data_IF_891655683291
#
_entry.id   IF_891655683291
#
_cell.length_a   1.000
_cell.length_b   1.000
_cell.length_c   1.000
_cell.angle_alpha   90.00
_cell.angle_beta   90.00
_cell.angle_gamma   90.00
#
_symmetry.space_group_name_H-M   'P 1'
#
loop_
_entity.id
_entity.type
_entity.pdbx_description
1 polymer ?
#
# COMPACT_ATOMS: atom_id res chain seq x y z
N UNK A 1 -15.80 18.17 1.85
CA UNK A 1 -15.36 17.58 2.90
C UNK A 1 -16.31 16.67 3.53
N UNK A 2 -17.94 16.41 3.52
CA UNK A 2 -18.17 15.20 3.81
C UNK A 2 -18.19 14.22 2.56
N UNK A 3 -18.23 14.69 1.84
CA UNK A 3 -18.11 13.82 0.49
C UNK A 3 -16.85 12.91 0.55
N UNK A 4 -15.83 13.75 0.59
CA UNK A 4 -14.18 13.19 0.82
C UNK A 4 -14.12 12.05 1.89
N UNK A 5 -14.66 12.53 3.22
CA UNK A 5 -14.89 11.87 4.15
C UNK A 5 -15.88 10.75 3.99
N UNK A 6 -16.68 10.69 3.51
CA UNK A 6 -17.21 9.78 2.68
C UNK A 6 -17.20 8.70 2.06
N UNK A 7 -15.89 9.12 1.35
CA UNK A 7 -15.75 8.27 0.20
C UNK A 7 -13.97 7.31 1.27
N UNK A 8 -13.03 8.20 1.83
CA UNK A 8 -12.59 7.68 2.92
C UNK A 8 -13.00 6.37 3.77
N UNK A 9 -13.89 6.73 4.26
CA UNK A 9 -15.28 5.70 4.59
C UNK A 9 -15.57 4.78 4.00
N UNK A 10 -15.63 4.36 2.36
CA UNK A 10 -15.71 3.63 1.86
C UNK A 10 -14.54 2.37 1.35
N UNK A 11 -13.73 3.48 1.51
CA UNK A 11 -12.25 3.02 1.36
C UNK A 11 -11.85 1.93 2.60
N UNK A 12 -11.94 2.91 3.88
CA UNK A 12 -11.14 1.70 5.27
C UNK A 12 -12.48 0.67 5.18
N UNK A 13 -13.76 0.62 4.64
CA UNK A 13 -14.85 -0.64 4.96
C UNK A 13 -14.23 -1.47 4.16
N UNK A 14 -13.66 -1.04 2.96
CA UNK A 14 -13.52 -1.92 2.03
C UNK A 14 -12.05 -2.78 2.19
N UNK A 15 -11.11 -2.34 2.60
CA UNK A 15 -9.63 -2.75 3.13
C UNK A 15 -9.23 -2.63 4.32
N UNK A 16 -9.99 -2.17 5.02
CA UNK A 16 -9.31 -2.15 6.37
C UNK A 16 -8.77 -1.02 7.33
N UNK A 17 -7.95 -0.10 6.06
CA UNK A 17 -7.23 0.96 5.94
C UNK A 17 -7.14 1.33 5.11
N UNK A 18 -6.87 3.27 5.56
CA UNK A 18 -6.46 4.16 4.17
C UNK A 18 -5.17 4.88 4.60
N UNK A 19 -4.22 5.11 3.56
CA UNK A 19 -3.64 5.98 3.73
C UNK A 19 -3.74 7.42 3.28
N UNK A 20 -3.93 8.65 4.35
CA UNK A 20 -3.24 10.04 4.28
C UNK A 20 -1.97 10.66 3.77
N UNK A 21 -1.62 10.96 2.63
CA UNK A 21 -0.33 12.17 2.53
C UNK A 21 -0.38 13.34 2.94
N UNK A 22 0.25 13.95 3.33
CA UNK A 22 0.37 15.54 3.85
C UNK A 22 1.92 16.19 3.08
N UNK A 23 1.75 16.62 2.08
CA UNK A 23 2.82 17.43 1.30
C UNK A 23 3.84 18.01 2.13
N UNK A 24 5.30 18.24 2.19
CA UNK A 24 5.81 18.92 2.68
C UNK A 24 5.85 20.49 2.62
N UNK A 25 5.54 21.55 3.56
CA UNK A 25 6.00 22.45 3.38
C UNK A 25 6.93 23.78 3.85
N UNK A 26 6.50 24.94 4.25
CA UNK A 26 7.74 26.27 4.43
C UNK A 26 7.68 25.47 6.26
N UNK A 27 6.35 25.21 6.84
CA UNK A 27 6.49 24.99 7.72
C UNK A 27 6.91 23.80 9.09
N UNK A 28 7.14 22.73 7.75
CA UNK A 28 7.86 21.10 7.76
C UNK A 28 7.65 19.72 7.22
N UNK A 29 8.71 18.97 7.53
CA UNK A 29 8.26 17.46 6.47
C UNK A 29 7.02 16.95 6.38
N UNK A 30 7.28 16.79 5.07
CA UNK A 30 5.43 15.93 5.17
C UNK A 30 5.48 14.89 5.35
N UNK A 31 4.52 13.97 6.11
CA UNK A 31 3.87 13.00 6.73
C UNK A 31 3.35 12.54 6.08
N UNK A 32 3.03 10.99 6.57
CA UNK A 32 2.01 9.88 6.09
C UNK A 32 1.11 9.75 7.36
N UNK A 33 -0.21 8.96 7.53
CA UNK A 33 -1.12 8.03 8.58
C UNK A 33 -1.90 7.44 8.38
N UNK A 34 -1.99 6.43 8.94
CA UNK A 34 -3.14 5.60 8.58
C UNK A 34 -4.86 6.28 9.15
N UNK A 35 -5.23 5.98 8.49
CA UNK A 35 -6.97 6.23 8.83
C UNK A 35 -7.68 4.89 8.71
N UNK A 36 -8.25 4.38 9.55
CA UNK A 36 -9.11 3.55 10.20
C UNK A 36 -8.90 2.08 10.90
N UNK A 37 -7.82 2.40 11.43
CA UNK A 37 -6.84 1.07 12.52
C UNK A 37 -7.52 1.77 13.57
N UNK A 38 -8.67 3.20 14.00
CA UNK A 38 -9.31 3.19 15.09
C UNK A 38 -10.07 2.39 15.47
N UNK A 39 -11.13 2.08 13.56
CA UNK A 39 -12.28 1.22 13.92
C UNK A 39 -12.11 -0.29 14.53
N UNK A 40 -10.68 -0.88 13.92
CA UNK A 40 -10.00 -1.80 14.71
C UNK A 40 -9.55 -1.73 16.73
N UNK A 41 -10.30 -0.76 16.95
CA UNK A 41 -9.41 -0.87 18.25
C UNK A 41 -8.09 -0.37 18.61
N UNK A 42 -7.26 0.21 17.30
CA UNK A 42 -5.66 0.32 17.36
C UNK A 42 -5.45 1.90 17.20
N UNK A 43 -4.85 2.12 17.82
CA UNK A 43 -4.42 3.73 17.49
C UNK A 43 -3.58 3.99 15.82
N UNK A 44 -4.17 4.99 15.17
CA UNK A 44 -3.12 5.19 14.04
C UNK A 44 -1.84 5.51 13.78
N UNK A 45 -1.04 5.18 12.98
CA UNK A 45 -0.13 4.70 12.68
C UNK A 45 0.73 6.09 11.73
N UNK A 46 1.23 7.03 12.43
CA UNK A 46 1.61 8.36 11.37
C UNK A 46 3.28 8.19 11.42
N UNK A 47 3.86 8.60 9.89
CA UNK A 47 5.40 8.18 9.61
C UNK A 47 5.79 9.73 9.40
N UNK A 48 6.40 10.47 9.67
CA UNK A 48 7.34 12.00 9.27
C UNK A 48 8.37 11.79 8.75
N UNK A 49 8.42 12.57 7.46
CA UNK A 49 9.52 12.55 6.60
C UNK A 49 9.74 11.55 5.35
N UNK A 50 10.11 10.42 5.61
CA UNK A 50 9.50 9.43 3.91
C UNK A 50 8.63 10.32 2.70
N UNK A 51 9.43 10.21 1.61
CA UNK A 51 8.30 10.81 0.29
C UNK A 51 7.17 9.41 0.55
N UNK A 52 6.37 9.92 -0.20
CA UNK A 52 4.77 9.36 -0.08
C UNK A 52 5.00 7.54 -0.75
N UNK A 53 5.84 7.28 -1.27
CA UNK A 53 6.12 5.71 -1.97
C UNK A 53 6.70 5.31 -0.90
N UNK A 54 7.65 5.83 -0.30
CA UNK A 54 8.32 5.00 0.65
C UNK A 54 7.69 5.30 2.05
N UNK A 55 7.07 5.70 2.84
CA UNK A 55 5.78 6.23 3.59
C UNK A 55 4.62 5.10 3.24
N UNK A 56 4.02 5.04 2.48
CA UNK A 56 3.27 4.16 1.73
C UNK A 56 3.48 2.82 1.65
N UNK A 57 4.62 1.98 1.67
CA UNK A 57 5.23 0.82 1.63
C UNK A 57 5.70 0.51 3.36
N UNK A 58 6.04 1.77 3.61
CA UNK A 58 6.31 1.12 5.61
C UNK A 58 4.78 0.85 5.98
N UNK A 59 4.06 2.14 5.97
CA UNK A 59 2.75 2.03 6.54
C UNK A 59 1.83 0.98 6.24
N UNK A 60 1.97 0.48 5.20
CA UNK A 60 1.07 -0.89 4.57
C UNK A 60 1.85 -2.13 5.01
N UNK A 61 3.40 -2.31 5.23
CA UNK A 61 3.25 -3.60 6.25
C UNK A 61 2.61 -3.60 7.50
N UNK A 62 2.55 -2.10 8.66
CA UNK A 62 2.23 -2.52 9.38
C UNK A 62 0.43 -2.40 9.79
N UNK A 63 0.35 -1.70 8.80
CA UNK A 63 -1.18 -1.58 8.55
C UNK A 63 -2.07 -2.94 8.66
N UNK A 64 -1.24 -3.75 7.69
CA UNK A 64 -1.97 -4.76 6.94
C UNK A 64 -1.97 -5.84 8.04
N UNK A 65 -0.93 -6.03 9.04
CA UNK A 65 -0.78 -6.94 9.92
C UNK A 65 -1.97 -6.62 11.40
N UNK A 66 -2.00 -5.73 11.50
CA UNK A 66 -2.97 -4.72 12.12
C UNK A 66 -4.52 -5.14 11.37
N UNK A 67 -4.92 -4.81 10.52
CA UNK A 67 -5.76 -5.46 9.77
C UNK A 67 -5.90 -6.46 9.58
N UNK A 68 -5.27 -7.55 9.93
CA UNK A 68 -5.25 -9.21 9.36
C UNK A 68 -4.81 -9.64 10.86
N UNK A 69 -5.59 -9.21 12.08
CA UNK A 69 -5.04 -9.45 13.70
C UNK A 69 -3.98 -10.05 14.12
N UNK A 70 -2.46 -9.59 12.80
CA UNK A 70 -1.32 -10.64 13.39
C UNK A 70 -0.78 -9.86 14.55
N UNK A 71 -0.57 -8.89 14.39
CA UNK A 71 0.06 -7.71 14.99
C UNK A 71 -0.78 -6.72 15.62
N UNK A 72 -0.24 -5.94 16.66
CA UNK A 72 -0.80 -4.87 17.15
C UNK A 72 0.60 -3.95 18.28
N UNK A 73 0.32 -2.84 17.59
CA UNK A 73 1.41 -1.71 18.18
C UNK A 73 0.89 -0.47 18.84
N UNK A 74 0.41 -1.16 19.72
CA UNK A 74 -0.53 -0.09 21.06
C UNK A 74 0.53 0.09 22.02
N UNK A 75 1.44 -0.15 22.31
CA UNK A 75 2.68 -0.41 23.14
C UNK A 75 3.90 0.37 22.68
N UNK A 76 4.88 1.02 23.17
CA UNK A 76 6.13 1.19 22.57
C UNK A 76 6.66 -0.27 22.44
N UNK A 77 7.80 0.05 20.86
CA UNK A 77 8.09 -1.22 20.45
C UNK A 77 8.98 -0.94 19.59
N UNK A 78 11.00 -1.66 19.33
CA UNK A 78 11.40 -1.54 18.45
C UNK A 78 11.25 -2.94 17.43
N UNK A 79 10.91 -2.90 16.31
CA UNK A 79 11.56 -3.84 15.23
C UNK A 79 12.28 -3.75 14.67
N UNK A 80 12.89 -4.51 14.82
CA UNK A 80 14.40 -4.86 14.27
C UNK A 80 14.73 -5.94 13.15
N UNK A 81 15.32 -5.34 12.24
CA UNK A 81 14.90 -6.26 10.92
C UNK A 81 14.36 -5.93 9.89
N UNK A 82 13.71 -4.50 10.01
CA UNK A 82 12.85 -4.24 8.75
C UNK A 82 13.18 -4.67 7.58
N UNK A 83 11.79 -4.76 7.03
CA UNK A 83 11.75 -5.50 5.68
C UNK A 83 13.62 -6.49 5.35
N UNK A 84 13.54 -7.47 6.34
CA UNK A 84 14.87 -8.53 6.35
C UNK A 84 16.15 -7.40 6.25
N UNK A 85 16.49 -5.80 6.40
CA UNK A 85 17.22 -5.16 6.10
C UNK A 85 17.90 -5.27 7.32
N UNK A 86 19.23 -4.27 7.72
CA UNK A 86 19.69 -3.63 8.52
C UNK A 86 18.60 -3.35 8.69
N UNK A 87 17.27 -2.13 8.92
CA UNK A 87 16.70 -1.15 9.79
C UNK A 87 16.45 -1.52 10.83
N UNK A 88 15.80 -0.20 11.79
CA UNK A 88 15.44 -0.46 12.76
C UNK A 88 14.16 0.49 12.34
N UNK A 89 13.37 0.06 13.45
CA UNK A 89 11.73 1.20 13.16
C UNK A 89 11.83 1.03 15.00
N UNK A 90 10.60 2.31 15.73
CA UNK A 90 10.54 2.43 16.94
C UNK A 90 9.31 2.87 16.62
N UNK A 91 8.15 2.33 17.06
CA UNK A 91 6.60 2.32 17.04
C UNK A 91 6.71 2.91 18.30
N UNK A 92 6.38 4.10 18.81
CA UNK A 92 6.22 5.19 19.81
C UNK A 92 4.83 6.19 20.09
N UNK A 93 3.92 6.34 21.26
CA UNK A 93 3.59 7.41 21.60
C UNK A 93 3.06 8.45 20.80
N UNK A 94 2.17 9.00 20.09
CA UNK A 94 2.31 10.04 19.67
C UNK A 94 1.62 11.29 20.39
N UNK A 95 1.93 12.53 20.36
CA UNK A 95 1.50 13.55 21.44
C UNK A 95 -0.07 13.76 20.73
N UNK A 96 -0.79 13.46 21.83
CA UNK A 96 -2.52 13.47 22.00
C UNK A 96 -3.10 15.05 21.91
N UNK A 97 -2.53 16.05 21.91
CA UNK A 97 -2.06 17.17 21.45
C UNK A 97 -2.07 17.53 19.79
N UNK A 98 -1.44 16.76 19.22
CA UNK A 98 -1.21 17.26 17.95
C UNK A 98 -2.06 16.18 17.08
N UNK A 99 -2.90 15.33 17.79
CA UNK A 99 -3.21 14.22 16.55
C UNK A 99 -4.61 15.31 15.90
N UNK A 100 -5.53 16.36 16.53
CA UNK A 100 -6.34 16.88 15.76
C UNK A 100 -5.72 17.78 14.34
N UNK A 101 -5.07 18.23 15.02
CA UNK A 101 -3.42 19.66 14.09
C UNK A 101 -3.31 18.17 13.01
N UNK A 102 -2.27 17.09 13.07
CA UNK A 102 -1.48 16.81 11.85
C UNK A 102 -2.68 15.06 11.69
N UNK A 103 -3.53 14.92 12.11
CA UNK A 103 -4.51 13.54 11.59
C UNK A 103 -6.06 13.81 11.86
N UNK A 104 -6.09 15.16 11.25
CA UNK A 104 -7.89 15.98 11.46
C UNK A 104 -8.95 14.94 10.62
N UNK A 105 -8.71 14.35 9.19
CA UNK A 105 -9.14 13.85 8.68
C UNK A 105 -9.90 12.30 9.48
N UNK A 106 -8.47 11.48 10.17
CA UNK A 106 -8.55 10.65 11.05
C UNK A 106 -9.95 10.53 12.24
N UNK A 107 -9.79 11.82 12.88
CA UNK A 107 -10.72 12.04 13.79
C UNK A 107 -11.91 12.39 13.28
N UNK A 108 -11.64 13.55 11.73
CA UNK A 108 -13.45 13.29 10.86
C UNK A 108 -14.22 12.08 10.33
N UNK A 109 -13.47 10.96 10.37
CA UNK A 109 -13.57 9.70 9.76
C UNK A 109 -13.83 9.09 10.78
N UNK A 110 -13.42 9.17 11.94
CA UNK A 110 -13.97 8.00 13.51
C UNK A 110 -15.13 9.10 13.90
N UNK A 111 -15.81 10.71 13.93
CA UNK A 111 -16.52 11.13 14.75
C UNK A 111 -16.06 11.44 15.80
N UNK A 112 -15.14 11.22 16.49
CA UNK A 112 -14.30 11.70 17.95
C UNK A 112 -13.12 11.33 18.05
N UNK A 113 -12.16 11.62 19.12
CA UNK A 113 -11.13 11.10 19.48
C UNK A 113 -10.57 9.97 19.36
N UNK A 114 -9.34 10.13 18.47
CA UNK A 114 -8.77 8.55 17.99
C UNK A 114 -7.10 9.01 18.94
N UNK A 115 -6.79 7.82 18.80
CA UNK A 115 -5.40 7.34 19.83
C UNK A 115 -4.52 7.57 18.50
N UNK A 116 -2.96 7.45 18.36
CA UNK A 116 -1.98 7.51 17.69
C UNK A 116 -0.90 7.01 18.14
N UNK A 117 -0.06 6.23 17.44
CA UNK A 117 1.43 6.20 17.44
C UNK A 117 2.35 6.36 16.53
N UNK A 118 3.29 6.99 16.73
CA UNK A 118 4.16 7.39 15.48
C UNK A 118 5.00 6.35 14.72
N UNK A 119 5.65 5.63 14.03
CA UNK A 119 6.06 5.46 13.49
C UNK A 119 7.65 6.19 13.20
N UNK A 120 8.96 5.84 13.42
CA UNK A 120 10.32 6.49 13.75
C UNK A 120 11.12 5.38 13.06
N UNK A 121 11.74 5.83 11.64
CA UNK A 121 12.85 5.14 10.98
C UNK A 121 14.20 5.34 11.35
N UNK A 122 15.06 4.55 11.58
CA UNK A 122 16.41 4.69 11.56
C UNK A 122 17.46 5.33 9.95
N UNK A 123 17.39 6.21 9.96
CA UNK A 123 18.72 6.39 8.36
C UNK A 123 19.72 5.90 8.53
N UNK A 124 20.15 6.05 6.70
CA UNK A 124 20.71 4.79 6.37
C UNK A 124 22.29 4.54 6.74
N UNK A 125 22.64 5.31 7.77
CA UNK A 125 24.02 4.99 8.32
C UNK A 125 23.42 4.35 9.72
N UNK A 126 21.85 4.09 10.23
CA UNK A 126 21.25 2.91 11.16
C UNK A 126 21.07 3.68 12.76
N UNK A 127 21.36 5.28 12.52
CA UNK A 127 21.16 5.96 13.35
C UNK A 127 19.39 6.19 13.41
N UNK A 128 19.21 6.53 14.65
CA UNK A 128 17.81 7.16 14.78
C UNK A 128 18.21 9.04 14.98
N UNK A 129 16.96 9.59 14.63
CA UNK A 129 16.37 10.94 13.84
C UNK A 129 17.25 12.16 14.90
N UNK A 130 17.48 11.77 16.21
CA UNK A 130 17.66 12.25 17.44
C UNK A 130 19.12 12.29 17.66
N UNK A 131 19.79 11.34 16.82
CA UNK A 131 21.18 11.00 17.09
C UNK A 131 22.07 11.88 16.34
N UNK A 132 21.65 12.70 15.26
CA UNK A 132 21.82 13.67 14.24
C UNK A 132 22.29 15.05 14.66
N UNK A 133 23.07 15.72 14.88
CA UNK A 133 23.26 17.02 15.50
C UNK A 133 22.48 18.21 14.66
N UNK A 134 21.94 18.26 13.59
CA UNK A 134 21.79 18.84 12.51
C UNK A 134 20.66 18.13 12.03
N UNK A 135 19.37 18.37 11.64
CA UNK A 135 18.26 18.93 10.96
C UNK A 135 18.07 18.72 9.30
N UNK A 136 18.22 17.55 8.63
CA UNK A 136 18.26 17.57 7.22
C UNK A 136 19.89 17.15 7.08
N UNK A 137 20.69 17.27 7.71
CA UNK A 137 22.19 16.63 7.49
C UNK A 137 22.01 14.96 7.48
N UNK A 138 22.48 14.58 6.24
CA UNK A 138 22.80 12.71 6.06
C UNK A 138 22.34 11.60 6.56
N UNK A 139 21.29 11.54 5.67
CA UNK A 139 20.40 10.05 5.97
C UNK A 139 19.39 9.91 6.14
N UNK A 140 18.77 10.71 7.16
CA UNK A 140 17.59 10.30 7.90
C UNK A 140 16.36 11.54 7.18
N UNK A 141 15.22 11.60 6.86
CA UNK A 141 14.23 12.39 7.12
C UNK A 141 13.08 12.50 7.71
N UNK A 142 13.24 11.27 8.74
CA UNK A 142 12.30 10.74 9.80
C UNK A 142 12.61 12.20 11.03
N UNK A 143 11.57 12.08 11.68
CA UNK A 143 11.18 13.04 12.58
C UNK A 143 10.83 12.63 14.01
N UNK A 144 10.95 12.42 15.13
CA UNK A 144 9.93 12.46 16.21
C UNK A 144 9.33 14.30 16.70
N UNK A 145 8.06 13.69 16.74
CA UNK A 145 7.07 14.36 17.18
C UNK A 145 6.80 14.94 18.48
N UNK A 146 7.05 14.06 19.31
CA UNK A 146 7.02 13.52 20.49
C UNK A 146 8.57 13.95 21.33
N UNK A 147 8.56 14.15 22.95
CA UNK A 147 10.05 13.71 23.49
C UNK A 147 10.57 12.19 23.03
N UNK A 148 11.90 12.80 22.52
CA UNK A 148 13.00 11.72 22.53
C UNK A 148 12.91 10.44 23.44
N UNK A 149 12.42 9.39 22.34
CA UNK A 149 12.16 7.86 23.66
C UNK A 149 13.32 7.53 23.97
N UNK A 150 13.37 6.62 25.12
CA UNK A 150 14.48 5.98 25.45
C UNK A 150 14.71 4.70 24.66
N UNK A 151 14.84 4.42 23.72
CA UNK A 151 14.51 3.31 22.43
C UNK A 151 15.29 2.11 23.34
N UNK A 152 16.77 2.30 23.89
CA UNK A 152 17.39 1.09 24.96
C UNK A 152 16.29 0.53 26.06
N UNK A 153 15.59 1.43 26.09
CA UNK A 153 14.56 0.31 27.32
C UNK A 153 13.20 -0.05 26.85
N UNK A 154 12.74 -0.04 25.25
CA UNK A 154 11.73 -0.35 24.44
C UNK A 154 11.55 -2.17 24.44
N UNK A 155 10.99 -2.86 24.62
CA UNK A 155 11.05 -3.87 23.96
C UNK A 155 11.03 -4.04 22.58
N UNK A 156 12.20 -5.31 22.12
CA UNK A 156 12.73 -5.45 20.98
C UNK A 156 12.04 -6.56 19.98
N UNK A 157 11.59 -6.34 19.04
CA UNK A 157 11.31 -7.65 18.39
C UNK A 157 11.35 -7.32 17.28
N UNK A 158 12.14 -8.79 16.49
CA UNK A 158 12.42 -9.32 14.88
C UNK A 158 11.11 -8.77 14.32
N UNK A 159 11.21 -8.04 12.76
CA UNK A 159 10.10 -7.98 11.88
C UNK A 159 10.07 -9.84 11.14
N UNK A 160 8.77 -10.17 10.72
CA UNK A 160 8.92 -11.40 10.03
C UNK A 160 7.96 -11.13 9.32
N UNK A 161 8.43 -11.60 8.12
CA UNK A 161 7.53 -11.36 6.51
C UNK A 161 6.15 -11.57 6.88
N UNK A 162 5.21 -10.80 6.59
CA UNK A 162 3.86 -11.08 6.41
C UNK A 162 3.34 -10.77 5.32
N UNK A 163 2.62 -11.49 4.52
CA UNK A 163 1.69 -11.52 3.05
C UNK A 163 0.60 -10.94 3.77
N UNK A 164 -0.43 -9.58 3.32
CA UNK A 164 -1.53 -9.29 3.46
C UNK A 164 -2.26 -9.95 2.20
N UNK A 165 -2.86 -10.48 2.11
CA UNK A 165 -4.09 -11.37 1.16
C UNK A 165 -5.36 -10.75 0.85
N UNK A 166 -5.71 -10.46 -0.72
CA UNK A 166 -7.02 -9.96 -0.87
C UNK A 166 -7.78 -10.73 -0.92
N UNK A 167 -7.82 -11.93 -1.24
CA UNK A 167 -8.46 -13.23 -0.97
C UNK A 167 -7.43 -14.05 -0.65
N UNK A 168 -8.09 -15.19 -0.32
CA UNK A 168 -7.46 -16.58 0.15
C UNK A 168 -6.55 -17.00 -1.08
N UNK A 169 -4.99 -17.14 -0.55
CA UNK A 169 -4.42 -17.33 -1.86
C UNK A 169 -3.74 -16.29 -2.93
N UNK A 170 -4.20 -14.68 -2.54
CA UNK A 170 -3.90 -13.33 -3.78
C UNK A 170 -3.41 -12.83 -2.52
N UNK A 171 -2.08 -12.75 -2.89
CA UNK A 171 -1.09 -11.68 -2.02
C UNK A 171 -1.50 -10.46 -2.95
N UNK A 172 -1.56 -9.39 -1.66
CA UNK A 172 -1.61 -7.61 -1.79
C UNK A 172 -0.98 -7.41 -3.15
N UNK A 173 0.32 -7.78 -2.68
CA UNK A 173 1.26 -7.29 -3.79
C UNK A 173 1.71 -8.40 -4.93
N UNK A 174 0.53 -9.35 -5.15
CA UNK A 174 0.55 -9.84 -6.60
C UNK A 174 0.52 -8.74 -7.63
N UNK A 175 1.79 -9.01 -8.51
CA UNK A 175 1.92 -7.83 -9.84
C UNK A 175 0.81 -8.60 -10.93
N UNK A 176 0.29 -7.38 -11.35
CA UNK A 176 -0.31 -6.73 -12.54
C UNK A 176 0.05 -6.00 -13.58
N UNK A 177 0.04 -6.37 -14.68
CA UNK A 177 0.56 -5.57 -16.17
C UNK A 177 -0.92 -4.60 -16.73
N UNK A 178 -0.59 -3.56 -16.28
CA UNK A 178 -1.95 -2.57 -16.27
C UNK A 178 -1.44 -1.97 -17.71
N UNK A 179 -2.62 -1.68 -18.95
CA UNK A 179 -2.62 -0.84 -19.61
C UNK A 179 -2.20 1.00 -19.59
N UNK A 180 -2.09 1.45 -19.88
CA UNK A 180 -1.96 2.95 -19.89
C UNK A 180 -3.06 3.32 -19.15
N UNK A 181 -4.49 3.12 -19.85
CA UNK A 181 -5.61 4.28 -19.49
C UNK A 181 -6.24 3.87 -18.66
N UNK A 182 -5.60 2.08 -18.04
CA UNK A 182 -6.27 1.28 -16.93
C UNK A 182 -5.26 2.44 -15.33
N UNK A 183 -3.94 2.01 -15.96
CA UNK A 183 -2.87 2.97 -14.94
C UNK A 183 -2.92 4.34 -14.51
N UNK A 184 -3.62 5.24 -15.68
CA UNK A 184 -3.56 6.26 -15.18
C UNK A 184 -5.02 7.05 -14.41
N UNK A 185 -5.85 5.92 -14.67
CA UNK A 185 -6.91 5.76 -14.11
C UNK A 185 -8.58 6.55 -15.46
N UNK A 186 -7.95 7.28 -16.52
CA UNK A 186 -8.56 7.20 -17.50
C UNK A 186 -9.42 6.33 -18.02
N UNK A 187 -9.65 4.92 -18.13
CA UNK A 187 -10.55 3.90 -18.32
C UNK A 187 -10.64 2.94 -16.92
N UNK A 188 -11.74 2.35 -16.89
CA UNK A 188 -12.01 1.11 -15.67
C UNK A 188 -11.19 -0.16 -16.29
N UNK A 189 -11.09 -0.84 -15.41
CA UNK A 189 -10.60 -2.65 -15.92
C UNK A 189 -12.19 -3.02 -16.46
N UNK A 190 -12.13 -3.32 -17.49
CA UNK A 190 -12.76 -4.20 -18.27
C UNK A 190 -12.97 -5.78 -18.69
N UNK A 191 -11.24 -5.95 -18.84
CA UNK A 191 -10.79 -7.31 -19.09
C UNK A 191 -9.79 -7.52 -17.98
N UNK A 192 -10.28 -8.96 -17.03
CA UNK A 192 -8.85 -9.39 -16.11
C UNK A 192 -8.15 -10.99 -16.57
N UNK A 193 -6.96 -11.46 -17.28
CA UNK A 193 -6.43 -11.51 -18.06
C UNK A 193 -4.97 -12.59 -16.69
N UNK A 194 -5.35 -14.16 -16.33
CA UNK A 194 -4.66 -14.56 -15.80
C UNK A 194 -4.08 -15.53 -16.92
N UNK A 195 -2.43 -15.27 -17.63
CA UNK A 195 -2.31 -16.09 -18.85
C UNK A 195 -1.84 -17.20 -17.72
N UNK A 196 -1.31 -17.79 -18.69
CA UNK A 196 -1.01 -19.60 -18.49
C UNK A 196 -0.04 -19.45 -18.16
N UNK A 197 0.97 -18.45 -18.08
CA UNK A 197 2.62 -18.36 -17.49
C UNK A 197 2.13 -17.76 -15.90
N UNK A 198 1.07 -17.29 -15.43
CA UNK A 198 0.68 -16.69 -13.85
C UNK A 198 1.32 -15.02 -13.77
N UNK A 199 1.33 -14.59 -15.37
CA UNK A 199 1.19 -13.66 -15.11
C UNK A 199 -0.59 -12.62 -15.14
N UNK A 200 -0.71 -12.04 -14.37
CA UNK A 200 -1.85 -10.74 -14.66
C UNK A 200 -1.49 -9.92 -15.17
N UNK A 201 -2.83 -9.86 -16.13
CA UNK A 201 -3.24 -8.56 -16.50
C UNK A 201 -4.47 -7.44 -16.32
N UNK A 202 -4.41 -6.49 -16.31
CA UNK A 202 -5.72 -5.44 -15.95
C UNK A 202 -6.33 -4.45 -17.22
N UNK A 203 -6.42 -4.71 -18.17
CA UNK A 203 -7.17 -3.95 -19.07
C UNK A 203 -7.85 -3.27 -19.57
N UNK A 204 -8.21 -2.32 -20.31
CA UNK A 204 -9.98 -1.40 -20.59
C UNK A 204 -10.92 -1.66 -21.69
N UNK A 205 -10.74 -3.14 -21.92
CA UNK A 205 -11.44 -3.33 -23.56
C UNK A 205 -11.02 -2.92 -24.74
N UNK A 206 -10.39 -1.87 -24.72
CA UNK A 206 -9.53 -1.17 -26.18
C UNK A 206 -8.81 -1.79 -26.47
N UNK A 207 -8.58 -1.90 -28.12
CA UNK A 207 -8.15 -2.38 -29.09
C UNK A 207 -6.74 -0.53 -28.61
N UNK A 208 -5.87 -0.58 -28.50
CA UNK A 208 -5.09 0.42 -28.89
C UNK A 208 -3.83 0.69 -29.70
N UNK A 209 -4.16 0.75 -30.76
CA UNK A 209 -3.49 0.87 -32.07
C UNK A 209 -1.72 1.86 -31.56
N UNK A 210 -1.10 0.99 -31.07
CA UNK A 210 0.43 1.40 -30.66
C UNK A 210 1.25 0.52 -29.60
N UNK A 211 0.19 -0.33 -28.84
CA UNK A 211 0.70 -1.44 -27.83
C UNK A 211 1.56 -2.83 -29.03
N UNK A 212 1.60 -2.80 -29.83
CA UNK A 212 2.85 -3.58 -30.71
C UNK A 212 3.76 -2.78 -30.82
N UNK A 213 5.39 -3.20 -29.61
CA UNK A 213 6.36 -2.39 -30.08
C UNK A 213 6.64 -1.18 -29.32
N UNK A 214 6.57 -1.00 -28.11
CA UNK A 214 7.08 0.23 -27.59
C UNK A 214 6.78 0.61 -26.20
N UNK A 215 8.21 0.64 -25.40
CA UNK A 215 8.06 -0.25 -23.42
C UNK A 215 7.15 1.13 -22.78
N UNK A 216 6.32 2.11 -23.41
CA UNK A 216 5.70 3.08 -23.14
C UNK A 216 4.23 2.82 -22.54
N UNK A 217 3.61 1.48 -23.02
CA UNK A 217 2.02 1.53 -22.70
C UNK A 217 1.49 0.44 -21.72
N UNK A 218 2.40 -0.62 -21.12
CA UNK A 218 2.25 -1.58 -20.07
C UNK A 218 3.01 -1.00 -18.92
N UNK A 219 1.85 -0.96 -17.57
CA UNK A 219 2.72 -0.79 -16.27
C UNK A 219 2.38 -1.49 -15.69
N UNK A 220 3.24 -1.70 -14.52
CA UNK A 220 3.10 -2.93 -13.70
C UNK A 220 2.76 -1.98 -12.37
N UNK A 221 1.28 -2.84 -11.78
CA UNK A 221 0.91 -2.39 -10.38
C UNK A 221 0.56 -3.84 -9.37
N UNK A 222 -0.11 -3.93 -8.72
CA UNK A 222 -0.53 -4.56 -7.75
C UNK A 222 -1.88 -4.69 -7.88
N UNK A 223 -2.10 -6.32 -7.91
CA UNK A 223 -3.87 -6.31 -7.84
C UNK A 223 -4.35 -6.41 -6.76
N UNK A 224 -3.86 -5.83 -5.23
CA UNK A 224 -4.25 -5.25 -4.09
C UNK A 224 -4.76 -3.96 -4.31
N UNK A 225 -3.91 -3.15 -4.99
CA UNK A 225 -4.40 -1.50 -5.17
C UNK A 225 -5.31 -1.13 -6.13
N UNK A 226 -5.44 -2.54 -7.36
CA UNK A 226 -6.48 -2.07 -8.43
C UNK A 226 -7.72 -2.77 -7.87
N UNK A 227 -7.73 -3.51 -6.82
CA UNK A 227 -9.14 -4.26 -6.32
C UNK A 227 -9.51 -3.46 -5.00
N UNK A 228 -8.76 -2.03 -4.42
CA UNK A 228 -8.52 -0.97 -4.31
C UNK A 228 -9.75 0.43 -4.20
N UNK A 229 -9.31 0.24 -5.59
CA UNK A 229 -10.47 1.30 -6.79
C UNK A 229 -11.07 0.48 -7.44
N UNK A 230 -11.44 -0.59 -7.57
CA UNK A 230 -12.53 -1.16 -8.26
C UNK A 230 -12.86 -2.40 -7.18
N UNK A 231 -13.45 -2.33 -6.71
CA UNK A 231 -14.02 -3.92 -5.29
C UNK A 231 -14.41 -4.98 -5.84
N UNK A 232 -15.50 -4.60 -7.90
CA UNK A 232 -16.10 -5.95 -8.10
C UNK A 232 -14.45 -7.06 -8.91
N UNK A 233 -13.14 -6.02 -8.81
CA UNK A 233 -12.08 -6.90 -9.05
C UNK A 233 -11.80 -8.44 -8.12
N UNK A 234 -12.84 -8.76 -7.16
CA UNK A 234 -12.43 -9.16 -5.99
C UNK A 234 -13.20 -10.47 -6.46
N UNK A 235 -14.19 -10.62 -7.11
CA UNK A 235 -15.26 -11.48 -7.38
C UNK A 235 -14.23 -12.27 -9.14
N UNK A 236 -13.41 -11.64 -9.16
CA UNK A 236 -12.18 -12.49 -10.25
C UNK A 236 -10.80 -12.58 -9.88
N UNK A 237 -10.42 -11.97 -9.22
CA UNK A 237 -8.88 -12.35 -8.66
C UNK A 237 -8.08 -14.09 -8.09
N UNK A 238 -9.61 -14.32 -8.16
CA UNK A 238 -9.49 -16.40 -7.80
C UNK A 238 -9.37 -17.26 -9.44
N UNK A 239 -9.16 -16.09 -10.52
CA UNK A 239 -9.33 -16.83 -11.59
C UNK A 239 -8.19 -17.67 -11.69
N UNK A 240 -7.95 -18.72 -12.41
CA UNK A 240 -6.92 -19.90 -12.64
C UNK A 240 -6.16 -19.49 -13.91
N UNK A 241 -4.92 -20.00 -13.97
CA UNK A 241 -4.04 -19.44 -14.93
C UNK A 241 -4.23 -20.06 -16.49
N UNK A 242 -4.63 -19.22 -17.42
CA UNK A 242 -5.23 -19.64 -18.55
C UNK A 242 -6.83 -19.50 -18.74
N UNK A 243 -7.63 -18.43 -17.56
CA UNK A 243 -8.82 -17.76 -17.62
C UNK A 243 -8.59 -16.33 -17.81
N UNK A 244 -9.58 -15.82 -18.14
CA UNK A 244 -9.92 -14.29 -18.60
C UNK A 244 -11.98 -13.97 -17.97
N UNK A 245 -11.75 -13.12 -17.83
CA UNK A 245 -12.70 -12.31 -16.99
C UNK A 245 -13.03 -10.99 -17.96
N UNK A 246 -14.50 -11.00 -18.65
CA UNK A 246 -14.41 -9.51 -19.15
C UNK A 246 -15.95 -8.69 -18.27
N UNK A 247 -15.84 -7.66 -18.73
CA UNK A 247 -17.68 -6.69 -18.32
C UNK A 247 -17.61 -5.77 -19.47
N UNK A 248 -18.42 -5.38 -19.82
CA UNK A 248 -18.70 -4.39 -20.45
C UNK A 248 -18.75 -2.95 -19.64
N UNK A 249 -19.13 -2.86 -18.78
CA UNK A 249 -18.84 -1.35 -17.62
C UNK A 249 -18.31 -1.50 -16.66
N UNK A 250 -17.82 -0.38 -15.94
CA UNK A 250 -17.25 -0.37 -14.49
C UNK A 250 -18.70 -1.19 -13.68
N UNK A 251 -18.34 -1.87 -12.53
CA UNK A 251 -19.15 -2.40 -11.98
C UNK A 251 -19.94 -3.62 -12.18
N UNK A 252 -19.72 -3.50 -13.77
CA UNK A 252 -20.81 -4.81 -14.53
C UNK A 252 -20.43 -6.07 -14.00
N UNK A 253 -21.07 -7.23 -14.36
CA UNK A 253 -21.44 -8.30 -14.18
C UNK A 253 -20.02 -9.10 -14.68
N UNK A 254 -19.04 -9.64 -14.78
CA UNK A 254 -17.89 -10.35 -14.88
C UNK A 254 -18.74 -11.69 -15.43
N UNK A 255 -17.94 -12.03 -17.05
CA UNK A 255 -17.80 -13.40 -17.93
C UNK A 255 -16.68 -14.02 -17.94
N UNK A 256 -16.49 -15.18 -17.09
CA UNK A 256 -15.40 -15.72 -17.26
C UNK A 256 -15.23 -16.66 -18.55
N UNK A 257 -13.95 -16.81 -19.59
CA UNK A 257 -13.93 -17.71 -20.50
C UNK A 257 -12.53 -18.51 -20.11
N UNK A 258 -12.35 -19.50 -20.77
CA UNK A 258 -11.35 -20.27 -21.01
C UNK A 258 -10.12 -19.90 -22.45
N UNK A 259 -8.99 -19.02 -22.36
CA UNK A 259 -8.19 -18.83 -23.47
C UNK A 259 -7.93 -19.70 -24.32
N UNK A 260 -7.78 -19.90 -25.43
CA UNK A 260 -7.79 -20.82 -26.77
C UNK A 260 -6.70 -21.08 -26.71
N UNK A 261 -5.66 -20.77 -26.17
CA UNK A 261 -4.07 -21.67 -26.38
C UNK A 261 -2.74 -20.25 -25.56
N UNK A 262 -1.99 -21.41 -25.23
CA UNK A 262 -0.90 -20.75 -24.28
C UNK A 262 -0.54 -19.36 -24.68
N UNK A 263 -0.36 -18.50 -23.68
CA UNK A 263 -0.17 -16.92 -23.80
C UNK A 263 0.80 -16.75 -25.10
N UNK A 264 0.58 -16.02 -25.72
CA UNK A 264 1.79 -15.41 -26.73
C UNK A 264 3.01 -15.30 -26.55
N UNK A 265 3.42 -14.75 -25.51
CA UNK A 265 4.83 -14.82 -24.50
C UNK A 265 5.55 -15.98 -24.68
N UNK A 266 4.68 -17.22 -24.29
CA UNK A 266 5.23 -18.66 -24.40
C UNK A 266 5.47 -18.77 -25.72
N UNK A 267 4.82 -18.74 -26.33
CA UNK A 267 5.07 -18.97 -27.93
C UNK A 267 6.02 -17.70 -28.61
N UNK A 268 6.66 -16.79 -28.25
CA UNK A 268 7.27 -15.94 -28.28
C UNK A 268 8.84 -16.35 -27.38
N UNK A 269 8.92 -17.19 -26.07
CA UNK A 269 9.64 -17.80 -25.95
C UNK A 269 10.48 -19.01 -25.94
N UNK A 270 9.29 -19.99 -26.80
CA UNK A 270 9.78 -21.02 -27.11
C UNK A 270 10.35 -21.11 -28.74
N UNK A 271 10.08 -19.80 -29.22
CA UNK A 271 10.64 -19.76 -30.89
C UNK A 271 11.74 -18.75 -30.55
N UNK A 272 11.91 -17.97 -29.69
CA UNK A 272 13.06 -17.11 -29.89
C UNK A 272 14.19 -17.40 -28.33
N UNK A 273 13.77 -17.95 -27.78
CA UNK A 273 14.68 -18.75 -26.62
C UNK A 273 15.61 -19.45 -27.01
N UNK A 274 16.11 -20.54 -27.70
CA UNK A 274 17.25 -21.19 -28.16
C UNK A 274 18.40 -19.87 -28.52
N UNK A 275 19.16 -19.64 -27.70
CA UNK A 275 20.68 -18.94 -27.20
C UNK A 275 21.00 -19.55 -25.95
#
# INVERSE_FOLDING_TARGET
MNDFIDDIRAQVRSHGVFLIHVHEDEEGPGWTYTVGLHELGHPEIVLFGPDQESAKFMLNDLAFRVVDGVERFDEPVVVEGFFGGPYEVALVPFPADRVDDDLGMAVGVAGGDVAAVQLVVTGRDHRWPWEYETFGDQGSSAVVAGPVPDVGALPRRPWVEHVHEVLPGVAYGTKAYLCRRVQTGEAPVLDVVHDHDGSWQLLCGGLHAGEAAGDDGIALGFLGRMAEHDPALLEVLDLPAGVEAFRAEEGGVWTRAEMPRPGLWRRLRERFGRR
#
